data_IF_876379056361
#
_entry.id   IF_876379056361
#
_cell.length_a   1.000
_cell.length_b   1.000
_cell.length_c   1.000
_cell.angle_alpha   90.00
_cell.angle_beta   90.00
_cell.angle_gamma   90.00
#
_symmetry.space_group_name_H-M   'P 1'
#
loop_
_entity.id
_entity.type
_entity.pdbx_description
1 polymer ?
#
# COMPACT_ATOMS: atom_id res chain seq x y z
N UNK A 1 -13.49 -15.74 -1.03
CA UNK A 1 -12.72 -14.86 -1.62
C UNK A 1 -11.90 -14.19 -0.37
N UNK A 2 -10.48 -14.07 -0.24
CA UNK A 2 -9.74 -13.19 1.17
C UNK A 2 -10.04 -11.56 1.17
N UNK A 3 -10.65 -11.19 2.13
CA UNK A 3 -11.11 -9.50 2.43
C UNK A 3 -9.72 -9.03 1.88
N UNK A 4 -8.21 -9.24 1.90
CA UNK A 4 -6.92 -8.93 1.77
C UNK A 4 -6.99 -8.61 0.18
N UNK A 5 -7.81 -9.32 -0.63
CA UNK A 5 -7.32 -9.32 -1.90
C UNK A 5 -8.39 -8.81 -2.64
N UNK A 6 -9.50 -8.59 -2.44
CA UNK A 6 -10.39 -7.19 -2.35
C UNK A 6 -10.50 -5.99 -2.51
N UNK A 7 -9.41 -5.71 -1.40
CA UNK A 7 -9.08 -4.41 -0.87
C UNK A 7 -8.04 -4.09 -1.78
N UNK A 8 -7.01 -5.21 -2.35
CA UNK A 8 -6.17 -5.15 -3.24
C UNK A 8 -6.36 -4.76 -4.39
N UNK A 9 -7.70 -5.31 -5.33
CA UNK A 9 -8.18 -5.18 -6.26
C UNK A 9 -8.37 -3.46 -6.41
N UNK A 10 -8.77 -3.05 -5.25
CA UNK A 10 -9.09 -1.18 -5.07
C UNK A 10 -7.82 -0.09 -5.38
N UNK A 11 -6.90 -0.90 -5.79
CA UNK A 11 -5.21 -0.04 -5.17
C UNK A 11 -5.22 0.71 -6.65
N UNK A 12 -5.31 1.96 -7.19
CA UNK A 12 -4.73 2.20 -8.25
C UNK A 12 -3.26 2.18 -8.31
N UNK A 13 -2.85 1.54 -9.45
CA UNK A 13 -1.43 1.27 -9.95
C UNK A 13 -1.00 2.70 -10.86
N UNK A 14 0.14 2.91 -10.86
CA UNK A 14 0.74 3.85 -11.70
C UNK A 14 0.98 3.31 -13.42
N UNK A 15 1.27 3.80 -14.03
CA UNK A 15 2.34 3.07 -15.33
C UNK A 15 3.27 2.04 -14.92
N UNK A 16 3.93 2.07 -13.97
CA UNK A 16 4.77 1.04 -14.09
C UNK A 16 4.31 0.12 -13.11
N UNK A 17 3.31 0.00 -12.91
CA UNK A 17 2.89 -1.13 -11.50
C UNK A 17 3.29 -0.96 -10.21
N UNK A 18 3.40 0.66 -9.90
CA UNK A 18 3.24 0.87 -8.73
C UNK A 18 2.85 1.56 -8.17
N UNK A 19 2.40 1.83 -6.31
CA UNK A 19 1.59 2.36 -5.87
C UNK A 19 2.46 3.29 -5.01
N UNK A 20 1.46 4.54 -4.26
CA UNK A 20 2.85 5.22 -3.19
C UNK A 20 2.08 4.30 -2.38
N UNK A 21 2.78 4.53 -0.87
CA UNK A 21 2.79 4.07 0.52
C UNK A 21 3.08 4.98 1.31
N UNK A 22 1.89 5.36 2.34
CA UNK A 22 2.89 6.02 3.65
C UNK A 22 2.72 5.44 4.78
N UNK A 23 4.05 5.25 5.27
CA UNK A 23 4.18 4.37 7.04
C UNK A 23 3.86 5.88 7.90
N UNK A 24 3.11 5.38 8.86
CA UNK A 24 2.85 6.46 9.61
C UNK A 24 3.42 5.97 10.93
N UNK A 25 4.06 6.04 12.24
CA UNK A 25 3.53 5.67 13.89
C UNK A 25 2.32 5.46 14.10
N UNK A 26 2.25 4.41 14.56
CA UNK A 26 0.70 3.94 14.74
C UNK A 26 -0.71 4.96 15.96
N UNK A 27 0.59 5.06 16.69
CA UNK A 27 -0.14 6.21 17.76
C UNK A 27 -0.21 7.85 17.69
N UNK A 28 0.92 8.34 17.48
CA UNK A 28 1.08 9.97 17.33
C UNK A 28 0.25 9.97 15.62
N UNK A 29 0.13 9.50 14.72
CA UNK A 29 0.00 8.60 13.54
C UNK A 29 0.86 10.43 12.50
N UNK A 30 2.34 10.42 13.21
CA UNK A 30 3.12 11.16 12.52
C UNK A 30 3.23 9.99 11.35
N UNK A 31 3.54 10.88 10.06
CA UNK A 31 4.16 10.29 8.84
C UNK A 31 6.05 10.23 8.78
N UNK A 32 5.86 8.99 8.93
CA UNK A 32 7.36 8.53 8.99
C UNK A 32 8.36 8.62 7.81
N UNK A 33 7.53 8.09 7.02
CA UNK A 33 8.05 7.85 5.48
C UNK A 33 6.56 7.79 4.53
N UNK A 34 7.89 8.33 2.75
CA UNK A 34 6.47 7.77 1.45
C UNK A 34 7.31 6.97 0.78
N UNK A 35 6.82 5.93 0.43
CA UNK A 35 7.91 4.89 -0.48
C UNK A 35 6.76 4.57 -1.86
N UNK A 36 7.34 3.74 -2.64
CA UNK A 36 6.72 2.93 -3.67
C UNK A 36 6.13 1.60 -3.54
N UNK A 37 5.81 0.47 -3.79
CA UNK A 37 5.32 -0.94 -3.66
C UNK A 37 4.68 -1.40 -4.75
N UNK A 38 5.20 -2.35 -5.08
CA UNK A 38 4.37 -3.40 -6.16
C UNK A 38 3.00 -4.42 -5.38
N UNK A 39 2.36 -4.54 -6.16
CA UNK A 39 1.28 -5.47 -5.87
C UNK A 39 1.65 -6.81 -5.57
N UNK A 40 2.90 -7.28 -5.48
CA UNK A 40 3.62 -8.55 -4.67
C UNK A 40 3.62 -7.87 -3.15
N UNK A 41 4.51 -6.84 -2.78
CA UNK A 41 4.42 -6.16 -1.72
C UNK A 41 3.59 -6.02 -0.83
N UNK A 42 2.31 -5.57 -1.56
CA UNK A 42 0.91 -5.52 -0.21
C UNK A 42 0.26 -7.19 -0.35
N UNK A 43 1.13 -8.03 -0.93
CA UNK A 43 0.05 -9.18 -0.60
C UNK A 43 0.89 -9.99 0.55
N UNK A 44 2.09 -9.60 0.93
CA UNK A 44 2.65 -10.41 2.11
C UNK A 44 2.27 -9.37 3.54
#
# INVERSE_FOLDING_TARGET
MNDTDERIARVAFNGDGLVAAIVQQWDTREVLMLGWMDAEALRR
#
